data_IF_391432139375
#
_entry.id   IF_391432139375
#
_cell.length_a   1.000
_cell.length_b   1.000
_cell.length_c   1.000
_cell.angle_alpha   90.00
_cell.angle_beta   90.00
_cell.angle_gamma   90.00
#
_symmetry.space_group_name_H-M   'P 1'
#
loop_
_entity.id
_entity.type
_entity.pdbx_description
1 polymer ?
#
# COMPACT_ATOMS: atom_id res chain seq x y z
N UNK A 1 -19.33 50.02 -30.73
CA UNK A 1 -20.24 49.09 -30.69
C UNK A 1 -19.52 47.66 -30.77
N UNK A 2 -18.34 47.12 -31.06
CA UNK A 2 -17.25 45.98 -30.42
C UNK A 2 -17.30 45.35 -29.63
N UNK A 3 -17.13 46.10 -28.31
CA UNK A 3 -17.23 45.54 -26.99
C UNK A 3 -18.51 44.74 -26.39
N UNK A 4 -19.66 45.29 -26.96
CA UNK A 4 -21.00 45.14 -25.75
C UNK A 4 -21.41 43.30 -26.95
N UNK A 5 -21.02 43.21 -28.21
CA UNK A 5 -21.27 42.20 -29.14
C UNK A 5 -20.45 41.06 -28.26
N UNK A 6 -19.12 41.08 -28.14
CA UNK A 6 -17.89 40.50 -26.91
C UNK A 6 -18.39 39.45 -25.67
N UNK A 7 -19.26 40.57 -25.64
CA UNK A 7 -19.65 40.10 -23.67
C UNK A 7 -20.89 39.62 -24.20
N UNK A 8 -21.72 40.20 -24.78
CA UNK A 8 -22.73 39.08 -24.98
C UNK A 8 -22.75 37.93 -26.02
N UNK A 9 -21.69 38.00 -26.60
CA UNK A 9 -21.50 36.08 -26.99
C UNK A 9 -20.85 35.56 -25.86
N UNK A 10 -19.77 36.18 -25.10
CA UNK A 10 -19.40 35.47 -24.20
C UNK A 10 -20.65 35.01 -23.13
N UNK A 11 -21.66 35.72 -22.83
CA UNK A 11 -22.60 35.22 -21.82
C UNK A 11 -23.47 33.98 -22.61
N UNK A 12 -23.61 34.23 -24.31
CA UNK A 12 -24.21 33.29 -25.02
C UNK A 12 -23.48 31.81 -24.69
N UNK A 13 -22.14 31.75 -24.94
CA UNK A 13 -21.63 30.57 -24.52
C UNK A 13 -21.70 29.58 -23.40
N UNK A 14 -21.06 31.15 -22.50
CA UNK A 14 -21.72 30.36 -20.97
C UNK A 14 -22.97 29.33 -20.40
N UNK A 15 -24.02 29.87 -21.41
CA UNK A 15 -25.14 29.43 -21.23
C UNK A 15 -25.47 28.08 -21.96
N UNK A 16 -24.57 27.80 -23.09
CA UNK A 16 -24.79 26.72 -23.67
C UNK A 16 -23.79 25.63 -23.38
N UNK A 17 -22.80 26.47 -22.27
CA UNK A 17 -21.37 25.36 -21.89
C UNK A 17 -20.80 26.15 -20.92
N UNK A 18 -20.75 26.01 -19.58
CA UNK A 18 -19.70 26.28 -18.15
C UNK A 18 -19.06 25.59 -17.67
N UNK A 19 -18.12 25.39 -17.11
CA UNK A 19 -17.28 24.25 -16.09
C UNK A 19 -16.69 25.62 -14.83
N UNK A 20 -17.36 25.25 -13.83
CA UNK A 20 -17.02 26.50 -12.43
C UNK A 20 -16.76 25.48 -11.52
N UNK A 21 -15.54 25.68 -10.89
CA UNK A 21 -14.69 24.92 -9.18
C UNK A 21 -15.46 25.29 -8.12
N UNK A 22 -16.28 25.23 -7.58
CA UNK A 22 -16.77 25.88 -6.26
C UNK A 22 -16.70 24.70 -5.16
N UNK A 23 -15.42 25.30 -4.16
CA UNK A 23 -15.06 24.48 -2.95
C UNK A 23 -14.61 23.51 -3.38
N UNK A 24 -15.70 22.35 -3.05
CA UNK A 24 -15.82 20.29 -3.48
C UNK A 24 -16.70 20.16 -4.26
N UNK A 25 -16.94 21.30 -5.35
CA UNK A 25 -17.57 20.64 -5.86
C UNK A 25 -17.33 21.50 -7.72
N UNK A 26 -17.99 20.50 -8.71
CA UNK A 26 -17.64 21.28 -9.82
C UNK A 26 -19.57 21.42 -10.44
N UNK A 27 -19.40 22.53 -11.15
CA UNK A 27 -20.48 22.74 -11.71
C UNK A 27 -20.42 22.80 -13.40
N UNK A 28 -21.05 21.96 -13.72
CA UNK A 28 -21.65 22.26 -15.20
C UNK A 28 -22.58 22.72 -15.54
N UNK A 29 -22.39 23.50 -16.23
CA UNK A 29 -23.62 24.52 -17.22
C UNK A 29 -23.90 23.90 -18.19
N UNK A 30 -25.05 23.69 -18.94
CA UNK A 30 -25.54 22.77 -20.28
C UNK A 30 -26.12 23.19 -20.76
N UNK A 31 -26.89 24.65 -21.32
CA UNK A 31 -28.26 24.43 -22.10
C UNK A 31 -29.07 25.13 -20.65
N UNK A 32 -28.07 26.23 -20.00
CA UNK A 32 -28.31 26.82 -18.85
C UNK A 32 -28.65 26.14 -18.06
N UNK A 33 -28.63 24.67 -17.28
CA UNK A 33 -29.22 23.38 -16.62
C UNK A 33 -27.77 23.50 -15.84
N UNK A 34 -27.95 23.59 -14.49
CA UNK A 34 -26.34 23.44 -13.85
C UNK A 34 -26.40 22.27 -12.93
N UNK A 35 -25.94 21.10 -13.33
CA UNK A 35 -25.23 19.80 -12.78
C UNK A 35 -24.16 20.21 -11.64
N UNK A 36 -24.86 20.24 -10.57
CA UNK A 36 -23.37 20.12 -9.83
C UNK A 36 -22.99 19.28 -9.33
N UNK A 37 -21.92 18.57 -9.47
CA UNK A 37 -20.97 17.49 -8.71
C UNK A 37 -19.98 17.32 -7.72
N UNK A 38 -19.50 16.54 -6.87
CA UNK A 38 -18.89 16.67 -6.12
C UNK A 38 -17.25 16.53 -6.86
N UNK A 39 -16.02 17.51 -6.87
CA UNK A 39 -14.94 17.49 -7.59
C UNK A 39 -13.96 17.44 -6.19
N UNK A 40 -13.51 16.48 -6.21
CA UNK A 40 -12.77 16.09 -5.05
C UNK A 40 -11.14 16.82 -4.95
N UNK A 41 -10.68 17.26 -6.08
CA UNK A 41 -9.29 17.67 -6.50
C UNK A 41 -9.06 19.28 -6.32
N UNK A 42 -10.27 20.06 -5.91
CA UNK A 42 -10.24 21.41 -5.28
C UNK A 42 -9.93 21.11 -3.96
N UNK A 43 -9.16 21.63 -3.43
CA UNK A 43 -8.75 22.48 -2.20
C UNK A 43 -8.26 20.88 -0.91
N UNK A 44 -7.54 20.53 -1.55
CA UNK A 44 -7.21 18.88 -0.55
C UNK A 44 -7.78 17.84 -0.16
N UNK A 45 -8.67 17.56 -0.69
CA UNK A 45 -9.85 16.65 -0.25
C UNK A 45 -9.25 15.88 -1.47
N UNK A 46 -8.80 14.58 -0.83
CA UNK A 46 -8.22 13.24 -1.24
C UNK A 46 -9.48 11.97 -1.47
N UNK A 47 -9.29 11.12 -2.20
CA UNK A 47 -10.31 9.77 -2.17
C UNK A 47 -9.30 8.85 -1.15
N UNK A 48 -9.78 8.18 -0.52
CA UNK A 48 -9.15 6.64 0.15
C UNK A 48 -9.81 5.44 -0.01
N UNK A 49 -9.18 5.16 -0.82
CA UNK A 49 -9.93 3.90 -1.65
C UNK A 49 -9.84 2.81 -0.42
N UNK A 50 -9.20 2.54 0.97
CA UNK A 50 -9.67 1.81 1.87
C UNK A 50 -10.45 1.74 2.73
N UNK A 51 -11.34 2.95 3.09
CA UNK A 51 -12.33 3.28 3.91
C UNK A 51 -13.83 4.17 2.96
N UNK A 52 -13.46 3.78 1.41
CA UNK A 52 -14.10 4.59 0.01
C UNK A 52 -14.82 5.67 0.55
N UNK A 53 -13.74 6.85 0.98
CA UNK A 53 -14.18 8.34 1.67
C UNK A 53 -13.28 9.24 0.75
N UNK A 54 -14.00 10.58 0.30
CA UNK A 54 -13.65 11.88 0.64
C UNK A 54 -13.17 12.63 1.53
N UNK A 55 -11.81 13.09 2.20
CA UNK A 55 -11.53 14.20 3.22
C UNK A 55 -10.48 14.49 2.87
N UNK A 56 -10.27 15.45 3.91
CA UNK A 56 -9.21 16.12 3.97
C UNK A 56 -7.62 15.46 4.60
N UNK A 57 -7.04 15.07 3.84
CA UNK A 57 -5.83 14.13 4.70
C UNK A 57 -5.06 15.51 5.61
N UNK A 58 -4.33 14.55 6.85
CA UNK A 58 -3.87 15.11 7.63
C UNK A 58 -2.22 14.89 7.43
N UNK A 59 -1.18 15.77 7.60
CA UNK A 59 -0.06 15.49 7.77
C UNK A 59 0.32 14.36 8.52
N UNK A 60 1.73 14.07 8.42
CA UNK A 60 2.42 13.10 9.40
C UNK A 60 3.47 13.77 10.46
N UNK A 61 2.81 13.49 11.73
CA UNK A 61 3.77 14.38 12.80
C UNK A 61 4.98 13.76 13.08
N UNK A 62 5.70 14.61 12.84
CA UNK A 62 8.00 14.45 13.09
C UNK A 62 8.50 14.14 12.12
N UNK A 63 7.89 14.22 10.45
CA UNK A 63 8.37 13.81 9.45
C UNK A 63 7.55 15.16 8.63
N UNK A 64 8.43 15.90 7.58
CA UNK A 64 7.68 17.04 6.67
C UNK A 64 6.99 16.36 5.54
N UNK A 65 5.74 15.31 5.83
CA UNK A 65 4.98 14.53 5.05
C UNK A 65 3.51 15.12 5.04
N UNK A 66 3.17 16.00 3.88
CA UNK A 66 1.99 16.76 4.11
C UNK A 66 0.73 15.86 3.58
N UNK A 67 -0.34 16.22 4.15
CA UNK A 67 -1.69 15.64 3.32
C UNK A 67 -1.35 14.01 2.89
N UNK A 68 -0.63 13.25 3.34
CA UNK A 68 -1.07 11.51 3.58
C UNK A 68 -1.89 11.01 4.18
N UNK A 69 -2.44 11.11 5.83
CA UNK A 69 -2.69 10.51 6.65
C UNK A 69 -4.62 10.63 6.07
N UNK A 70 -5.21 9.42 5.58
CA UNK A 70 -6.61 9.72 5.78
C UNK A 70 -6.95 9.68 7.53
N UNK A 71 -8.26 10.58 7.66
CA UNK A 71 -8.85 11.62 8.43
C UNK A 71 -9.33 10.37 9.03
N UNK A 72 -10.37 8.78 8.38
CA UNK A 72 -11.11 7.80 9.01
C UNK A 72 -10.51 7.05 9.20
N UNK A 73 -10.15 6.10 8.13
CA UNK A 73 -9.06 4.69 8.22
C UNK A 73 -7.68 4.68 8.73
N UNK A 74 -6.99 6.27 8.87
CA UNK A 74 -5.45 6.52 9.44
C UNK A 74 -4.68 5.75 7.89
N UNK A 75 -5.41 5.53 7.47
CA UNK A 75 -4.06 4.29 5.71
C UNK A 75 -3.21 5.74 5.36
N UNK A 76 -2.27 5.81 5.00
CA UNK A 76 -0.97 6.33 4.56
C UNK A 76 -0.93 5.74 3.10
N UNK A 77 -0.08 6.18 2.21
CA UNK A 77 0.08 6.03 0.87
C UNK A 77 0.00 4.77 0.14
N UNK A 78 1.06 3.69 0.36
CA UNK A 78 0.99 2.91 0.77
C UNK A 78 0.10 1.52 0.98
N UNK A 79 -0.69 2.07 2.03
CA UNK A 79 -2.32 0.95 2.06
C UNK A 79 -2.95 1.29 1.56
N UNK A 80 -3.04 2.75 0.43
CA UNK A 80 -4.00 3.06 -0.69
C UNK A 80 -3.81 2.34 -1.79
N UNK A 81 -2.34 2.03 -1.87
CA UNK A 81 -2.06 1.30 -3.32
C UNK A 81 -2.14 -0.56 -3.17
N UNK A 82 -1.56 -0.69 -1.92
CA UNK A 82 -1.80 -2.46 -1.19
C UNK A 82 -3.43 -2.79 -1.38
N UNK A 83 -4.51 -1.86 -0.93
CA UNK A 83 -5.81 -1.93 -1.05
C UNK A 83 -5.52 -3.00 -2.73
N UNK A 84 -5.59 -2.16 -3.71
CA UNK A 84 -5.74 -2.90 -4.67
C UNK A 84 -4.94 -4.05 -5.17
N UNK A 85 -3.66 -4.03 -4.40
CA UNK A 85 -2.61 -5.25 -4.95
C UNK A 85 -4.04 -6.31 -4.11
N UNK A 86 -4.38 -6.22 -2.85
CA UNK A 86 -4.81 -7.16 -2.05
C UNK A 86 -5.80 -7.31 -2.92
N UNK A 87 -7.30 -6.63 -3.21
CA UNK A 87 -8.25 -6.70 -3.75
C UNK A 87 -7.97 -7.45 -5.29
N UNK A 88 -6.94 -7.47 -5.77
CA UNK A 88 -6.64 -8.15 -6.99
C UNK A 88 -6.50 -9.93 -6.51
N UNK A 89 -5.23 -9.77 -5.31
CA UNK A 89 -5.06 -11.48 -4.95
C UNK A 89 -5.79 -11.93 -4.16
N UNK A 90 -6.05 -11.70 -3.43
CA UNK A 90 -7.12 -12.32 -2.40
C UNK A 90 -8.33 -11.69 -1.69
N UNK A 91 -8.48 -10.80 -1.55
CA UNK A 91 -9.78 -10.01 -0.71
C UNK A 91 -10.86 -10.58 -1.82
N UNK A 92 -10.80 -10.54 -3.13
CA UNK A 92 -12.14 -11.39 -3.48
C UNK A 92 -12.15 -12.97 -3.51
N UNK A 93 -11.36 -13.48 -2.86
CA UNK A 93 -11.40 -14.96 -2.80
C UNK A 93 -13.00 -15.25 -3.00
N UNK A 94 -13.59 -16.29 -3.52
CA UNK A 94 -14.56 -17.45 -3.58
C UNK A 94 -14.32 -18.08 -2.88
N UNK A 95 -13.37 -18.75 -1.91
CA UNK A 95 -13.29 -19.84 -0.72
C UNK A 95 -12.50 -19.48 0.12
N UNK A 96 -12.69 -20.40 1.34
CA UNK A 96 -11.71 -19.86 2.48
C UNK A 96 -10.14 -19.88 2.05
N UNK A 97 -9.65 -18.70 3.07
CA UNK A 97 -8.15 -18.78 2.83
C UNK A 97 -7.75 -18.55 4.30
N UNK A 98 -6.18 -18.72 4.57
CA UNK A 98 -5.37 -18.43 5.74
C UNK A 98 -5.12 -17.12 5.50
N UNK A 99 -4.73 -16.26 5.86
CA UNK A 99 -3.71 -14.98 5.76
C UNK A 99 -2.90 -14.56 6.84
N UNK A 100 -1.42 -14.71 6.77
CA UNK A 100 -0.53 -14.32 8.07
C UNK A 100 -0.53 -12.77 7.51
N UNK A 101 -0.46 -12.14 8.84
CA UNK A 101 0.09 -10.53 8.85
C UNK A 101 1.02 -10.34 9.34
N UNK A 102 2.69 -10.16 9.33
CA UNK A 102 3.53 -9.47 10.24
C UNK A 102 2.90 -8.07 10.68
N UNK A 103 3.62 -7.90 11.71
CA UNK A 103 3.30 -6.35 12.32
C UNK A 103 2.16 -5.25 11.80
N UNK A 104 1.12 -6.05 11.68
CA UNK A 104 -0.46 -5.49 11.31
C UNK A 104 -0.67 -4.14 11.46
N UNK A 105 -0.85 -3.50 10.51
CA UNK A 105 -1.66 -2.17 10.44
C UNK A 105 -3.03 -2.00 10.57
N UNK A 106 -3.66 -1.27 11.92
CA UNK A 106 -5.22 -1.37 12.23
C UNK A 106 -6.25 -0.68 10.65
N UNK A 107 -5.62 -0.15 9.88
CA UNK A 107 -6.45 0.11 8.54
C UNK A 107 -6.41 -1.21 7.89
N UNK A 108 -5.42 -2.21 7.58
CA UNK A 108 -5.54 -3.30 6.83
C UNK A 108 -5.98 -4.25 7.61
N UNK A 109 -6.00 -4.59 8.87
CA UNK A 109 -6.83 -5.44 10.12
C UNK A 109 -8.65 -5.12 9.77
N UNK A 110 -8.72 -4.00 10.17
CA UNK A 110 -10.22 -3.14 9.81
C UNK A 110 -10.61 -3.49 8.39
N UNK A 111 -9.97 -3.54 7.30
CA UNK A 111 -9.92 -3.61 5.89
C UNK A 111 -10.47 -5.23 5.32
N UNK A 112 -9.68 -6.46 6.02
CA UNK A 112 -9.87 -7.58 6.03
C UNK A 112 -10.68 -7.99 7.00
N UNK A 113 -10.74 -7.40 7.82
CA UNK A 113 -12.12 -8.00 8.66
C UNK A 113 -13.57 -8.19 7.97
N UNK A 114 -13.47 -6.97 6.85
CA UNK A 114 -15.11 -7.19 6.06
C UNK A 114 -15.28 -8.10 5.25
N UNK A 115 -13.67 -9.14 5.01
CA UNK A 115 -14.63 -10.42 4.13
C UNK A 115 -14.52 -11.64 4.63
N UNK A 116 -15.45 -12.09 4.88
CA UNK A 116 -15.66 -13.48 6.08
C UNK A 116 -15.11 -14.56 5.16
N UNK A 117 -14.49 -14.26 3.88
CA UNK A 117 -13.96 -16.13 4.02
C UNK A 117 -12.19 -15.94 4.10
N UNK A 118 -12.04 -14.87 4.76
CA UNK A 118 -10.57 -14.66 5.51
C UNK A 118 -9.95 -14.42 6.33
N UNK A 119 -9.52 -15.60 6.66
CA UNK A 119 -9.21 -16.31 7.82
C UNK A 119 -7.89 -15.59 8.17
N UNK A 120 -7.84 -14.85 9.38
CA UNK A 120 -6.35 -13.72 9.13
C UNK A 120 -6.06 -13.78 10.71
N UNK A 121 -4.97 -14.15 10.33
CA UNK A 121 -3.78 -14.23 11.50
C UNK A 121 -2.92 -13.41 11.78
N UNK A 122 -2.91 -11.98 12.34
CA UNK A 122 -1.83 -10.98 12.75
C UNK A 122 -1.10 -11.13 13.57
N UNK A 123 0.41 -11.04 13.52
CA UNK A 123 1.42 -11.49 14.45
C UNK A 123 2.59 -10.32 14.84
N UNK A 124 3.27 -9.98 15.79
CA UNK A 124 3.83 -9.72 16.02
C UNK A 124 5.03 -10.35 17.13
N UNK A 125 6.37 -9.49 17.33
CA UNK A 125 6.99 -10.04 18.61
C UNK A 125 6.79 -9.81 19.87
N UNK A 126 5.87 -8.18 19.34
CA UNK A 126 4.97 -7.50 20.34
C UNK A 126 3.87 -7.51 20.58
N UNK A 127 3.09 -8.46 20.64
CA UNK A 127 1.67 -8.23 20.45
C UNK A 127 0.37 -7.27 21.25
N UNK A 128 1.42 -7.15 22.31
CA UNK A 128 0.54 -6.14 23.54
C UNK A 128 0.23 -4.39 22.71
N UNK A 129 1.13 -4.85 21.66
CA UNK A 129 0.99 -2.56 20.71
C UNK A 129 -0.55 -2.55 19.88
N UNK A 130 -0.87 -4.10 19.93
CA UNK A 130 -1.75 -4.35 18.90
C UNK A 130 -3.21 -4.83 19.10
N UNK A 131 -3.59 -3.54 20.20
CA UNK A 131 -5.19 -3.85 21.15
C UNK A 131 -6.32 -3.83 20.38
N UNK A 132 -6.09 -2.88 18.91
CA UNK A 132 -7.55 -3.52 18.09
C UNK A 132 -7.30 -4.77 17.20
N UNK A 133 -6.48 -5.87 17.29
CA UNK A 133 -7.00 -6.88 17.04
C UNK A 133 -6.66 -7.79 17.97
N UNK A 134 -6.52 -9.72 17.74
CA UNK A 134 -6.10 -10.57 18.47
C UNK A 134 -5.06 -10.70 17.96
N UNK A 135 -3.79 -10.17 17.91
CA UNK A 135 -2.07 -10.20 17.67
C UNK A 135 -1.57 -11.23 18.65
N UNK A 136 -1.00 -12.58 17.63
CA UNK A 136 -0.01 -13.86 18.25
C UNK A 136 1.21 -13.52 18.09
N UNK A 137 1.88 -13.67 19.24
CA UNK A 137 3.05 -13.42 19.63
C UNK A 137 4.12 -14.45 18.92
N UNK A 138 5.01 -14.34 17.79
CA UNK A 138 5.77 -14.90 17.18
C UNK A 138 7.26 -13.99 16.58
N UNK A 139 7.87 -14.64 16.70
CA UNK A 139 9.02 -14.23 15.95
C UNK A 139 9.29 -14.87 14.75
N UNK A 140 9.04 -13.74 13.52
CA UNK A 140 9.53 -13.95 12.37
C UNK A 140 10.34 -14.34 11.64
N UNK A 141 11.48 -14.61 12.27
CA UNK A 141 12.68 -15.51 12.13
C UNK A 141 12.74 -17.06 12.95
N UNK A 142 11.84 -17.49 13.20
CA UNK A 142 11.68 -18.48 13.78
C UNK A 142 10.09 -18.36 14.11
N UNK A 143 9.61 -19.14 13.30
CA UNK A 143 7.34 -18.79 13.18
C UNK A 143 7.02 -20.45 13.98
N UNK A 144 6.43 -20.04 15.17
CA UNK A 144 5.72 -21.78 15.47
C UNK A 144 4.49 -22.18 14.83
N UNK A 145 4.67 -21.79 13.65
CA UNK A 145 3.42 -22.21 12.59
C UNK A 145 4.21 -23.83 11.85
N UNK A 146 3.15 -24.31 11.49
CA UNK A 146 3.29 -25.46 10.43
C UNK A 146 4.10 -25.15 8.98
N UNK A 147 4.84 -26.04 8.68
CA UNK A 147 5.25 -25.97 7.27
C UNK A 147 3.71 -25.86 6.20
N UNK A 148 3.44 -24.98 5.09
CA UNK A 148 2.81 -24.78 4.19
C UNK A 148 1.20 -24.64 4.69
N UNK A 149 1.10 -23.61 5.77
CA UNK A 149 0.46 -23.40 6.39
C UNK A 149 -0.96 -22.28 5.72
N UNK A 150 -0.28 -20.95 5.28
CA UNK A 150 -0.92 -20.16 5.02
C UNK A 150 -1.33 -20.37 3.67
N UNK A 151 -2.07 -19.73 2.52
CA UNK A 151 -2.68 -19.56 1.68
C UNK A 151 -2.01 -17.74 0.82
N UNK A 152 -2.01 -17.27 1.74
CA UNK A 152 -0.93 -15.43 1.69
C UNK A 152 -0.50 -15.29 2.64
N UNK A 153 0.77 -15.20 2.83
CA UNK A 153 1.50 -14.39 3.42
C UNK A 153 1.98 -12.35 3.40
N UNK A 154 1.04 -11.73 4.29
CA UNK A 154 1.71 -9.91 4.58
C UNK A 154 2.21 -9.96 4.92
N UNK A 155 3.61 -8.83 4.68
CA UNK A 155 4.68 -7.99 5.24
C UNK A 155 4.62 -6.85 5.09
N UNK A 156 4.41 -5.88 5.78
CA UNK A 156 4.86 -4.24 5.23
C UNK A 156 5.43 -3.60 6.50
N UNK A 157 6.54 -3.01 6.07
CA UNK A 157 7.68 -2.45 6.69
C UNK A 157 8.25 -3.01 7.64
N UNK A 158 8.57 -4.46 8.07
CA UNK A 158 9.26 -5.18 8.71
C UNK A 158 10.42 -5.53 7.92
N UNK A 159 10.62 -5.73 7.13
CA UNK A 159 12.18 -6.75 6.81
C UNK A 159 13.18 -5.52 6.81
N UNK A 160 13.08 -4.13 6.82
CA UNK A 160 14.03 -3.50 7.13
C UNK A 160 14.74 -3.43 8.93
N UNK A 161 14.05 -3.76 9.59
CA UNK A 161 14.08 -4.06 10.85
C UNK A 161 14.78 -5.35 11.10
N UNK A 162 14.85 -6.18 10.29
CA UNK A 162 15.32 -7.70 11.02
C UNK A 162 16.97 -7.70 10.38
N UNK A 163 17.42 -8.02 11.32
CA UNK A 163 19.11 -8.61 10.75
C UNK A 163 19.32 -9.43 10.10
N UNK A 164 18.60 -10.60 9.77
CA UNK A 164 18.94 -11.63 9.06
C UNK A 164 17.54 -11.53 8.78
N UNK A 165 17.63 -11.38 7.04
CA UNK A 165 17.14 -10.93 5.60
C UNK A 165 16.82 -12.10 5.29
N UNK A 166 17.43 -13.50 5.35
CA UNK A 166 17.69 -14.58 4.82
C UNK A 166 16.32 -15.93 5.94
N UNK A 167 16.62 -15.30 7.19
CA UNK A 167 15.92 -16.11 7.47
C UNK A 167 14.56 -16.00 7.54
N UNK A 168 14.07 -14.33 7.68
CA UNK A 168 12.56 -13.53 7.08
C UNK A 168 12.17 -14.15 6.28
N UNK A 169 12.85 -14.06 5.21
CA UNK A 169 12.38 -14.46 3.89
C UNK A 169 12.28 -16.39 4.02
N UNK A 170 13.10 -17.37 4.27
CA UNK A 170 12.49 -18.44 4.54
C UNK A 170 11.72 -18.64 4.87
N UNK A 171 11.65 -18.17 6.78
CA UNK A 171 10.46 -18.47 7.29
C UNK A 171 9.59 -18.16 6.95
N UNK A 172 9.04 -17.28 6.28
CA UNK A 172 7.68 -16.78 5.65
C UNK A 172 7.25 -17.35 4.61
N UNK A 173 8.37 -17.90 3.68
CA UNK A 173 8.15 -18.96 2.57
C UNK A 173 7.93 -20.27 3.27
N UNK A 174 8.60 -20.52 3.96
CA UNK A 174 8.46 -22.12 4.72
C UNK A 174 6.93 -21.94 5.04
N UNK A 175 6.04 -21.10 5.91
CA UNK A 175 4.85 -21.40 6.59
C UNK A 175 3.90 -20.92 5.50
N UNK A 176 4.40 -20.67 4.05
CA UNK A 176 3.50 -20.35 2.95
C UNK A 176 3.20 -21.73 2.29
N UNK A 177 1.92 -21.83 1.75
CA UNK A 177 1.24 -22.73 0.68
C UNK A 177 1.91 -23.13 -0.74
N UNK A 178 2.28 -24.31 -1.18
CA UNK A 178 2.96 -24.57 -2.50
C UNK A 178 1.80 -23.80 -3.57
N UNK A 179 2.46 -22.73 -4.39
CA UNK A 179 1.37 -21.69 -5.27
C UNK A 179 0.91 -21.07 -4.19
N UNK A 180 0.89 -20.47 -2.90
CA UNK A 180 0.57 -19.29 -2.25
C UNK A 180 1.64 -17.83 -2.40
N UNK A 181 1.07 -16.89 -2.10
CA UNK A 181 1.30 -15.73 -2.38
C UNK A 181 1.92 -14.87 -1.38
N UNK A 182 3.04 -14.30 -1.23
CA UNK A 182 4.05 -13.42 -0.08
C UNK A 182 3.98 -12.21 -0.67
N UNK A 183 2.96 -11.03 -0.15
CA UNK A 183 3.30 -10.22 -0.60
C UNK A 183 3.83 -8.84 0.36
N UNK A 184 4.94 -8.32 -0.15
CA UNK A 184 5.88 -8.15 0.47
C UNK A 184 5.76 -6.51 0.33
N UNK A 185 6.05 -5.29 1.73
CA UNK A 185 6.53 -4.07 1.05
C UNK A 185 7.27 -3.86 2.04
N UNK A 186 8.13 -2.27 2.03
CA UNK A 186 9.25 -1.93 2.47
C UNK A 186 9.81 -0.57 2.02
N UNK A 187 10.77 -0.10 2.36
CA UNK A 187 10.84 1.59 1.72
C UNK A 187 12.15 1.13 1.17
N UNK A 188 11.92 1.45 -0.12
CA UNK A 188 13.39 1.47 -0.87
C UNK A 188 13.95 3.12 -1.42
N UNK A 189 14.87 3.25 -0.92
CA UNK A 189 15.53 4.97 -1.49
C UNK A 189 15.65 4.81 -3.14
N UNK A 190 14.93 5.14 -3.59
CA UNK A 190 15.47 5.20 -5.16
C UNK A 190 16.43 5.65 -5.77
N UNK A 191 16.94 6.62 -4.78
CA UNK A 191 18.30 7.28 -5.00
C UNK A 191 19.35 6.33 -4.96
N UNK A 192 19.48 5.42 -4.12
CA UNK A 192 20.77 4.74 -3.93
C UNK A 192 20.52 3.29 -4.74
N UNK A 193 21.64 2.93 -5.44
CA UNK A 193 21.93 1.75 -6.42
C UNK A 193 22.03 0.50 -5.40
N UNK A 194 22.70 0.35 -4.61
CA UNK A 194 23.03 -0.79 -3.53
C UNK A 194 22.50 -0.24 -2.07
N UNK A 195 21.93 -1.53 -1.34
CA UNK A 195 21.64 -1.75 -0.16
C UNK A 195 22.75 -0.93 0.56
N UNK A 196 22.36 -0.44 1.14
CA UNK A 196 23.35 0.17 2.69
C UNK A 196 22.80 -0.89 3.77
N UNK A 197 24.06 -1.63 4.16
CA UNK A 197 23.51 -1.95 5.41
C UNK A 197 25.42 -2.45 6.32
N UNK A 198 25.42 -1.87 7.50
CA UNK A 198 26.57 -1.62 8.34
C UNK A 198 26.73 -2.29 9.94
N UNK A 199 27.34 -3.37 10.31
CA UNK A 199 26.93 -3.66 11.28
C UNK A 199 27.49 -3.24 12.73
N UNK A 200 28.01 -1.96 12.37
CA UNK A 200 29.12 -0.99 13.40
C UNK A 200 28.31 -0.23 13.62
N UNK A 201 26.72 -0.35 13.05
CA UNK A 201 26.08 0.97 13.04
C UNK A 201 25.07 0.53 14.07
N UNK A 202 24.97 0.59 15.34
CA UNK A 202 24.22 0.33 16.69
C UNK A 202 23.26 0.95 17.44
N UNK A 203 23.59 2.33 17.38
CA UNK A 203 22.96 3.48 18.12
C UNK A 203 21.76 3.81 17.29
N UNK A 204 20.79 4.11 18.35
CA UNK A 204 19.52 4.58 17.36
C UNK A 204 19.61 5.80 16.65
N UNK A 205 20.27 6.68 17.22
CA UNK A 205 21.04 8.53 16.42
C UNK A 205 21.50 8.21 14.80
N UNK A 206 22.44 7.05 15.05
CA UNK A 206 23.23 6.66 14.26
C UNK A 206 22.46 5.76 12.93
N UNK A 207 21.42 5.24 13.47
CA UNK A 207 20.61 4.87 12.63
C UNK A 207 19.78 4.91 12.03
N UNK A 208 19.35 6.21 12.56
CA UNK A 208 18.26 7.40 12.02
C UNK A 208 18.90 7.94 10.86
N UNK A 209 19.69 8.79 11.33
CA UNK A 209 21.15 8.97 10.11
C UNK A 209 21.23 8.28 8.98
N UNK A 210 21.63 7.11 9.38
CA UNK A 210 22.39 6.48 8.04
C UNK A 210 20.66 5.64 7.18
N UNK A 211 19.72 5.10 8.40
CA UNK A 211 19.08 4.39 6.88
C UNK A 211 17.31 4.96 7.64
N UNK A 212 17.47 6.54 8.10
CA UNK A 212 15.93 6.95 7.90
C UNK A 212 15.22 6.59 9.19
N UNK A 213 15.55 6.14 9.97
CA UNK A 213 14.97 5.43 10.86
C UNK A 213 15.82 5.07 12.19
N UNK A 214 15.51 4.98 13.53
CA UNK A 214 16.75 4.94 14.98
C UNK A 214 16.52 3.64 14.79
N UNK A 215 15.31 2.26 14.36
CA UNK A 215 15.39 1.04 14.73
C UNK A 215 15.35 0.18 12.98
N UNK A 216 15.61 0.41 11.85
CA UNK A 216 16.10 0.77 10.67
C UNK A 216 17.63 -0.42 11.02
N UNK A 217 17.58 -1.37 10.54
CA UNK A 217 19.64 -2.10 10.58
C UNK A 217 19.88 -2.10 8.89
N UNK A 218 19.36 -1.59 8.16
CA UNK A 218 19.22 -1.41 6.66
C UNK A 218 18.84 -0.39 5.76
N UNK A 219 19.56 0.75 4.67
CA UNK A 219 18.67 1.12 4.01
C UNK A 219 18.85 0.61 2.72
N UNK A 220 17.58 -0.23 2.21
CA UNK A 220 17.24 -0.58 0.63
C UNK A 220 17.78 0.30 -0.59
N UNK A 221 18.90 -0.13 -1.27
CA UNK A 221 18.72 0.52 -2.83
C UNK A 221 17.64 -0.18 -3.93
N UNK A 222 17.97 -0.03 -5.30
CA UNK A 222 17.67 -0.34 -5.96
C UNK A 222 17.61 -2.36 -6.60
N UNK A 223 18.91 -2.35 -6.13
CA UNK A 223 19.51 -3.78 -5.96
C UNK A 223 18.38 -4.83 -5.43
N UNK A 224 17.58 -4.34 -4.28
CA UNK A 224 16.82 -5.45 -3.87
C UNK A 224 15.96 -6.11 -4.62
N UNK A 225 15.14 -5.08 -5.96
CA UNK A 225 14.01 -5.84 -6.52
C UNK A 225 14.89 -6.88 -7.49
N UNK A 226 16.16 -6.54 -8.64
CA UNK A 226 16.79 -7.63 -8.48
C UNK A 226 16.83 -8.87 -7.86
N UNK A 227 17.47 -8.56 -6.17
CA UNK A 227 18.15 -9.86 -5.38
C UNK A 227 16.86 -11.08 -5.90
N UNK A 228 15.54 -10.14 -4.73
CA UNK A 228 14.63 -11.16 -4.84
C UNK A 228 13.86 -11.40 -6.04
N UNK A 229 13.89 -10.88 -7.15
CA UNK A 229 13.87 -11.56 -8.65
C UNK A 229 14.89 -12.80 -8.90
N UNK A 230 15.86 -12.59 -8.37
CA UNK A 230 17.29 -13.46 -9.01
C UNK A 230 16.52 -15.11 -8.25
N UNK A 231 15.85 -14.73 -6.34
CA UNK A 231 16.47 -15.79 -5.62
C UNK A 231 14.97 -16.52 -5.57
N UNK A 232 14.06 -15.17 -5.87
CA UNK A 232 12.61 -16.02 -5.51
C UNK A 232 11.36 -15.73 -6.65
N UNK A 233 12.39 -15.53 -7.73
CA UNK A 233 11.46 -14.82 -9.09
C UNK A 233 10.45 -13.86 -8.76
N UNK A 234 10.40 -13.15 -8.25
CA UNK A 234 9.54 -12.08 -7.34
C UNK A 234 9.27 -11.24 -8.60
N UNK A 235 7.87 -10.57 -8.47
CA UNK A 235 7.29 -9.66 -9.30
C UNK A 235 7.32 -8.60 -8.88
N UNK A 236 7.54 -7.28 -9.03
CA UNK A 236 7.80 -6.23 -8.14
C UNK A 236 6.43 -5.17 -8.91
N UNK A 237 5.53 -4.61 -8.50
CA UNK A 237 4.31 -3.73 -9.15
C UNK A 237 4.23 -2.84 -8.56
N UNK A 238 4.49 -1.52 -9.43
CA UNK A 238 4.81 -0.17 -9.07
C UNK A 238 3.39 0.43 -9.24
N UNK A 239 3.06 1.24 -8.40
CA UNK A 239 1.71 2.44 -8.51
C UNK A 239 1.58 2.74 -9.80
N UNK A 240 2.44 3.55 -9.99
CA UNK A 240 3.13 4.34 -11.19
C UNK A 240 2.88 3.61 -12.33
N UNK A 241 3.22 2.23 -12.73
CA UNK A 241 2.87 1.37 -13.31
C UNK A 241 1.50 1.34 -13.72
N UNK A 242 0.64 0.95 -12.84
CA UNK A 242 -1.00 0.65 -12.69
C UNK A 242 -2.05 1.66 -12.34
N UNK A 243 -1.55 2.62 -12.42
CA UNK A 243 -2.67 4.00 -12.42
C UNK A 243 -1.81 5.59 -13.11
N UNK A 244 -2.87 6.20 -13.47
CA UNK A 244 -2.73 7.41 -14.36
C UNK A 244 -1.60 8.47 -13.19
N UNK A 245 -1.31 9.63 -13.44
CA UNK A 245 -0.88 10.13 -12.55
C UNK A 245 -1.57 11.08 -11.87
N UNK A 246 -3.08 11.61 -12.33
CA UNK A 246 -4.20 12.37 -11.95
C UNK A 246 -5.04 11.41 -10.65
N UNK A 247 -5.00 9.84 -11.32
CA UNK A 247 -5.74 9.03 -10.12
C UNK A 247 -4.51 8.63 -8.81
N UNK A 248 -3.52 8.77 -9.00
CA UNK A 248 -2.43 8.81 -8.11
C UNK A 248 -2.72 9.68 -7.24
N UNK A 249 -2.86 11.26 -7.97
CA UNK A 249 -2.56 12.17 -7.11
C UNK A 249 -4.00 12.54 -6.66
N UNK A 250 -5.16 11.66 -7.06
CA UNK A 250 -6.45 11.98 -6.53
C UNK A 250 -6.45 11.28 -4.83
N UNK A 251 -6.13 10.10 -4.96
CA UNK A 251 -6.00 9.08 -3.78
C UNK A 251 -4.65 9.40 -3.11
N UNK A 252 -3.79 10.37 -3.11
CA UNK A 252 -2.51 10.77 -2.40
C UNK A 252 -1.71 9.78 -2.43
N UNK A 253 -1.19 8.84 -3.21
CA UNK A 253 -0.68 7.76 -4.11
C UNK A 253 1.08 8.30 -4.10
N UNK A 254 2.30 9.27 -3.51
CA UNK A 254 2.95 9.63 -3.75
C UNK A 254 4.20 9.55 -3.50
N UNK A 255 4.61 8.47 -2.49
CA UNK A 255 5.65 7.88 -1.73
C UNK A 255 6.27 6.94 -2.29
N UNK A 256 7.16 7.26 -3.77
CA UNK A 256 8.03 6.35 -4.29
C UNK A 256 8.76 5.34 -3.57
N UNK A 257 8.92 5.49 -2.11
CA UNK A 257 9.98 4.87 -1.24
C UNK A 257 9.09 3.38 -1.51
N UNK A 258 7.88 3.50 -0.95
CA UNK A 258 6.46 2.57 -0.95
C UNK A 258 5.93 2.44 -1.64
N UNK A 259 5.70 2.94 -2.48
CA UNK A 259 4.00 3.20 -3.66
C UNK A 259 4.36 1.59 -4.75
N UNK A 260 4.70 0.58 -3.71
CA UNK A 260 4.59 -0.78 -4.69
C UNK A 260 4.76 -2.02 -3.83
N UNK A 261 4.25 -2.93 -4.37
CA UNK A 261 4.26 -3.99 -3.80
C UNK A 261 5.47 -5.15 -4.57
N UNK A 262 6.25 -5.81 -3.74
CA UNK A 262 7.08 -7.63 -4.25
C UNK A 262 6.09 -8.33 -4.07
N UNK A 263 5.58 -9.46 -5.04
CA UNK A 263 4.69 -10.99 -5.03
C UNK A 263 6.34 -12.10 -5.13
N UNK A 264 6.36 -12.85 -4.56
CA UNK A 264 6.81 -13.97 -4.33
C UNK A 264 5.70 -14.92 -4.61
N UNK A 265 5.85 -15.69 -5.58
CA UNK A 265 4.69 -16.95 -5.65
C UNK A 265 5.72 -18.36 -4.98
N UNK A 266 5.15 -19.11 -3.88
CA UNK A 266 6.08 -19.73 -3.70
C UNK A 266 5.84 -21.16 -4.70
N UNK A 267 6.69 -21.50 -5.21
CA UNK A 267 6.74 -22.59 -6.10
C UNK A 267 6.12 -24.17 -5.86
N UNK A 268 5.42 -24.93 -6.82
CA UNK A 268 4.68 -26.14 -6.45
C UNK A 268 5.71 -26.63 -6.14
N UNK A 269 5.46 -27.63 -5.36
CA UNK A 269 6.69 -29.28 -5.09
C UNK A 269 6.64 -29.97 -6.23
N UNK A 270 7.92 -30.03 -7.01
CA UNK A 270 8.00 -30.88 -8.12
C UNK A 270 6.92 -31.66 -8.08
N UNK A 271 6.30 -32.24 -9.24
CA UNK A 271 5.44 -33.03 -9.27
C UNK A 271 4.08 -33.13 -8.78
N UNK A 272 3.21 -32.23 -8.37
CA UNK A 272 1.98 -31.42 -8.32
C UNK A 272 2.09 -30.20 -9.21
N UNK A 273 0.72 -30.24 -10.39
CA UNK A 273 0.16 -28.63 -10.87
C UNK A 273 -0.36 -27.92 -10.16
N UNK A 274 0.13 -26.65 -9.78
CA UNK A 274 -0.53 -26.02 -8.63
C UNK A 274 -1.90 -25.67 -9.55
N UNK A 275 -2.86 -25.92 -9.00
CA UNK A 275 -4.71 -25.28 -8.73
C UNK A 275 -4.42 -23.76 -9.08
N UNK A 276 -3.97 -23.57 -10.22
CA UNK A 276 -4.18 -21.85 -10.25
C UNK A 276 -5.00 -21.29 -10.68
N UNK A 277 -6.37 -22.35 -10.57
CA UNK A 277 -8.06 -21.68 -10.32
C UNK A 277 -8.32 -20.70 -8.88
N UNK A 278 -7.31 -20.77 -8.19
CA UNK A 278 -7.92 -19.69 -6.90
C UNK A 278 -7.51 -18.25 -7.33
N UNK A 279 -6.90 -17.94 -7.83
CA UNK A 279 -6.69 -16.41 -8.27
C UNK A 279 -7.19 -16.26 -9.67
N UNK A 280 -8.03 -16.52 -10.34
CA UNK A 280 -8.66 -15.97 -11.37
C UNK A 280 -10.02 -15.50 -11.37
#
# INVERSE_FOLDING_TARGET
SARVGCVMLRKLLRFFFSIKNEKYHRVVTIFGIKIKYFHPLTEGVYFCPVCNRYGRFMDMVGKPRFAVKCPYCRSLERHRFLFFIYKKYFLNTRKPIHVLHTAPEKCICDLIGRYPLVDYVPMDLSPERYRFCRCRKEDVTNLSFADNTFDVVLSNQVMEHIMDESKFLTELLRVLKPGGLFLLNFPVYMGLEKTFQDNSITSPEEREKYYGQHDHVRAYGRDIFSRLKAQYNAEVIFAKDCFSKRRLAKMRITNEMTDFCVIIRKQPLAGRAADISLLR
#
